data_IF_561325374766
#
_entry.id   IF_561325374766
#
_cell.length_a   1.000
_cell.length_b   1.000
_cell.length_c   1.000
_cell.angle_alpha   90.00
_cell.angle_beta   90.00
_cell.angle_gamma   90.00
#
_symmetry.space_group_name_H-M   'P 1'
#
loop_
_entity.id
_entity.type
_entity.pdbx_description
1 polymer ?
#
# COMPACT_ATOMS: atom_id res chain seq x y z
N UNK A 1 10.38 -14.63 -1.55
CA UNK A 1 10.83 -13.45 -1.74
C UNK A 1 10.21 -12.51 -0.86
N UNK A 2 10.63 -11.55 -0.24
CA UNK A 2 9.84 -10.73 0.95
C UNK A 2 8.97 -10.00 0.36
N UNK A 3 7.77 -9.56 0.72
CA UNK A 3 7.17 -7.97 0.41
C UNK A 3 8.29 -6.88 -0.11
N UNK A 4 8.91 -6.53 1.06
CA UNK A 4 10.03 -5.22 1.13
C UNK A 4 10.77 -5.48 0.34
N UNK A 5 11.13 -6.46 -0.47
CA UNK A 5 12.29 -6.78 -1.47
C UNK A 5 10.92 -6.21 -3.41
N UNK A 6 9.81 -6.65 -3.12
CA UNK A 6 8.69 -6.60 -3.94
C UNK A 6 8.36 -4.88 -4.43
N UNK A 7 8.35 -4.59 -2.95
CA UNK A 7 7.78 -3.01 -2.96
C UNK A 7 9.44 -2.02 -3.66
N UNK A 8 10.78 -2.62 -3.11
CA UNK A 8 11.69 -2.28 -3.71
C UNK A 8 11.64 -2.07 -5.23
N UNK A 9 11.42 -3.08 -5.37
CA UNK A 9 11.32 -3.55 -7.15
C UNK A 9 10.30 -2.10 -8.11
N UNK A 10 9.33 -2.87 -7.15
CA UNK A 10 8.34 -1.22 -7.89
C UNK A 10 8.56 -0.11 -7.64
N UNK A 11 9.23 0.24 -6.23
CA UNK A 11 9.71 2.01 -5.96
C UNK A 11 11.07 2.40 -7.74
N UNK A 12 11.83 1.28 -7.81
CA UNK A 12 12.63 1.94 -8.64
C UNK A 12 12.25 1.69 -10.37
N UNK A 13 10.72 1.25 -10.59
CA UNK A 13 10.49 1.17 -11.67
C UNK A 13 9.25 2.25 -11.46
N UNK A 14 8.83 2.88 -10.74
CA UNK A 14 8.21 4.37 -10.63
C UNK A 14 8.73 5.14 -11.79
N UNK A 15 7.58 5.53 -12.74
CA UNK A 15 8.69 6.50 -13.70
C UNK A 15 7.15 7.80 -12.65
N UNK A 16 8.59 7.98 -12.23
CA UNK A 16 8.66 9.45 -11.34
C UNK A 16 7.85 10.66 -12.07
N UNK A 17 7.77 11.29 -13.49
CA UNK A 17 7.18 12.02 -13.96
C UNK A 17 5.78 11.62 -14.04
N UNK A 18 5.11 10.78 -14.08
CA UNK A 18 3.72 10.94 -14.02
C UNK A 18 2.85 10.37 -12.60
N UNK A 19 4.59 9.97 -11.98
CA UNK A 19 3.67 9.90 -10.26
C UNK A 19 3.89 11.36 -9.52
N UNK A 20 5.10 12.54 -10.04
CA UNK A 20 5.11 13.51 -9.55
C UNK A 20 4.14 14.59 -8.85
N UNK A 21 2.75 14.15 -9.52
CA UNK A 21 1.31 14.62 -9.17
C UNK A 21 0.89 13.54 -8.47
N UNK A 22 0.50 12.93 -8.56
CA UNK A 22 -0.23 11.42 -8.30
C UNK A 22 0.32 11.49 -6.35
N UNK A 23 -0.69 11.52 -5.29
CA UNK A 23 -1.04 11.09 -4.32
C UNK A 23 -1.51 9.84 -4.31
N UNK A 24 -1.27 8.63 -3.82
CA UNK A 24 -2.01 7.31 -3.65
C UNK A 24 -1.61 6.80 -2.36
N UNK A 25 -2.60 6.26 -1.48
CA UNK A 25 -1.64 5.48 -0.41
C UNK A 25 -2.75 4.18 -0.85
N UNK A 26 -2.03 2.60 -0.18
CA UNK A 26 -2.63 1.52 -0.66
C UNK A 26 -2.14 0.78 0.99
N UNK A 27 -3.02 -0.27 1.20
CA UNK A 27 -3.23 -1.33 2.03
C UNK A 27 -3.05 -2.46 1.58
N UNK A 28 -1.80 -3.33 1.87
CA UNK A 28 -1.46 -4.52 1.13
C UNK A 28 -1.59 -5.33 2.75
N UNK A 29 -2.12 -6.27 2.51
CA UNK A 29 -2.92 -7.45 3.66
C UNK A 29 -2.24 -8.82 3.23
N UNK A 30 -1.37 -9.54 3.39
CA UNK A 30 -1.11 -10.44 3.08
C UNK A 30 -1.15 -11.52 3.96
N UNK A 31 -1.78 -11.45 5.19
CA UNK A 31 -2.44 -12.57 5.90
C UNK A 31 -1.30 -12.68 7.02
N UNK A 32 -1.86 -13.76 7.73
CA UNK A 32 -1.18 -14.09 9.23
C UNK A 32 0.00 -14.49 9.01
N UNK A 33 0.99 -15.00 7.73
CA UNK A 33 1.91 -15.07 7.77
C UNK A 33 3.01 -13.73 7.43
N UNK A 34 2.15 -13.39 6.68
CA UNK A 34 2.96 -11.79 5.90
C UNK A 34 2.76 -10.16 6.25
N UNK A 35 1.44 -10.52 7.53
CA UNK A 35 1.56 -9.00 7.83
C UNK A 35 0.96 -8.11 6.90
N UNK A 36 0.64 -6.47 7.44
CA UNK A 36 0.06 -5.64 7.10
C UNK A 36 1.04 -4.60 6.41
N UNK A 37 1.00 -4.23 5.28
CA UNK A 37 2.16 -2.94 4.27
C UNK A 37 1.31 -1.51 4.02
N UNK A 38 1.45 -0.89 4.42
CA UNK A 38 1.07 0.86 3.76
C UNK A 38 2.12 1.08 2.95
N UNK A 39 1.78 1.20 1.98
CA UNK A 39 1.85 1.82 0.28
C UNK A 39 1.74 3.26 0.14
N UNK A 40 2.86 4.32 0.48
CA UNK A 40 2.94 5.70 -0.29
C UNK A 40 3.15 5.78 -1.48
N UNK A 41 3.06 6.66 -2.20
CA UNK A 41 3.34 7.66 -3.44
C UNK A 41 3.23 8.73 -3.24
N UNK A 42 4.35 9.23 -2.97
CA UNK A 42 3.86 10.84 -3.16
C UNK A 42 5.42 11.50 -4.12
N UNK A 43 5.02 12.45 -4.84
CA UNK A 43 5.71 12.85 -5.45
C UNK A 43 7.32 12.17 -6.48
N UNK A 44 6.18 10.97 -6.96
CA UNK A 44 7.22 9.93 -7.46
C UNK A 44 8.04 9.35 -6.59
N UNK A 45 7.51 9.09 -5.83
CA UNK A 45 8.48 8.54 -4.81
C UNK A 45 7.69 7.57 -4.04
N UNK A 46 7.81 6.02 -3.99
CA UNK A 46 6.72 4.98 -2.90
C UNK A 46 7.39 4.87 -1.77
N UNK A 47 6.96 4.44 -0.97
CA UNK A 47 7.09 4.40 0.40
C UNK A 47 6.37 3.93 1.15
N UNK A 48 7.47 2.52 1.45
CA UNK A 48 6.52 1.30 2.25
C UNK A 48 6.64 1.39 3.88
N UNK A 49 5.89 0.84 4.41
CA UNK A 49 5.66 0.91 6.12
C UNK A 49 5.03 -0.47 6.94
N UNK A 50 6.40 -1.45 6.98
CA UNK A 50 5.30 -2.29 7.27
C UNK A 50 4.39 -2.55 9.10
N UNK A 51 3.61 -3.03 9.27
CA UNK A 51 2.35 -3.13 10.73
C UNK A 51 1.93 -1.66 10.17
N UNK A 52 1.76 -1.24 9.33
CA UNK A 52 0.72 0.00 9.46
C UNK A 52 0.05 -0.31 8.14
N UNK A 53 -1.49 0.53 9.24
CA UNK A 53 -2.57 0.59 7.68
C UNK A 53 -3.21 1.94 7.55
N UNK A 54 -3.42 2.46 6.33
CA UNK A 54 -3.93 4.10 6.37
C UNK A 54 -5.48 3.64 6.56
N UNK A 55 -6.15 4.66 7.99
CA UNK A 55 -7.08 4.37 8.47
C UNK A 55 -8.12 4.79 7.56
N UNK A 56 -8.17 5.42 6.19
CA UNK A 56 -9.04 5.76 5.15
C UNK A 56 -8.95 5.39 4.19
N UNK A 57 -7.86 3.90 3.38
CA UNK A 57 -8.08 3.28 2.23
C UNK A 57 -9.23 2.43 2.64
N UNK A 58 -10.67 2.38 1.87
CA UNK A 58 -11.79 1.80 1.59
C UNK A 58 -11.57 0.48 1.13
N UNK A 59 -10.69 -0.06 1.63
CA UNK A 59 -10.69 -1.76 1.34
C UNK A 59 -11.72 -1.90 1.95
N UNK A 60 -13.17 -2.36 1.29
CA UNK A 60 -14.79 -2.58 1.57
C UNK A 60 -14.17 -3.77 1.87
N UNK A 61 -13.64 -4.19 3.56
CA UNK A 61 -14.01 -5.23 4.09
C UNK A 61 -15.67 -5.36 4.74
N UNK A 62 -16.74 -5.01 3.64
CA UNK A 62 -17.90 -4.61 4.30
C UNK A 62 -18.92 -4.80 3.27
N UNK A 63 -18.47 -5.74 2.74
CA UNK A 63 -19.04 -7.17 1.94
C UNK A 63 -19.49 -8.25 2.84
N UNK A 64 -20.27 -7.54 3.73
CA UNK A 64 -21.04 -8.66 4.71
C UNK A 64 -20.65 -9.12 6.02
N UNK A 65 -20.73 -7.68 7.02
CA UNK A 65 -22.12 -7.70 7.49
C UNK A 65 -22.19 -6.36 8.58
N UNK A 66 -23.08 -5.92 7.68
CA UNK A 66 -24.11 -4.83 8.67
C UNK A 66 -24.43 -5.52 9.86
N UNK A 67 -24.20 -5.00 11.29
CA UNK A 67 -25.14 -5.45 11.88
C UNK A 67 -25.14 -4.13 13.01
N UNK A 68 -25.96 -3.34 14.28
CA UNK A 68 -25.96 -2.07 14.69
C UNK A 68 -25.58 -1.99 15.83
#
# INVERSE_FOLDING_TARGET
MTPEMFFDYLAVHINGEKAGAAKAVFNIDFGNDGGQYKLELENGVLNHTANAVAKDCRCDRDAGIVRP
#
